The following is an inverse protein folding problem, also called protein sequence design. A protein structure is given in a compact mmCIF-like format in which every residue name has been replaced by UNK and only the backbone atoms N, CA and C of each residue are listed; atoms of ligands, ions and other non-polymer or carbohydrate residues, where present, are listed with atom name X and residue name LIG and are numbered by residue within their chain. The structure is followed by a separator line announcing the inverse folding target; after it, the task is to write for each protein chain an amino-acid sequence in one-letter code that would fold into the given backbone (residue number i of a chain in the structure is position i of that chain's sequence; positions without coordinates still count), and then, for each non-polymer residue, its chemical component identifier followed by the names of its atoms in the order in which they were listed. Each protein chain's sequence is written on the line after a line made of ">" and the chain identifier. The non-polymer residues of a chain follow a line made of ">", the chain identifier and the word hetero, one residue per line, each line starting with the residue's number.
data_IF_107141549568
#
_entry.id   IF_107141549568
#
_cell.length_a   1.000
_cell.length_b   1.000
_cell.length_c   1.000
_cell.angle_alpha   90.00
_cell.angle_beta   90.00
_cell.angle_gamma   90.00
#
_symmetry.space_group_name_H-M   'P 1'
#
loop_
_entity.id
_entity.type
_entity.pdbx_description
1 polymer ?
#
# COMPACT_ATOMS: atom_id res chain seq x y z
N UNK A 1 -3.55 -20.37 14.92
CA UNK A 1 -4.56 -20.26 14.02
C UNK A 1 -4.04 -20.73 13.16
N UNK A 2 -5.11 -21.95 12.65
CA UNK A 2 -4.72 -22.54 11.57
C UNK A 2 -4.89 -21.76 10.32
N UNK A 3 -3.16 -21.61 9.77
CA UNK A 3 -2.98 -20.69 8.82
C UNK A 3 -4.10 -20.65 7.45
N UNK A 4 -5.02 -22.12 7.33
CA UNK A 4 -5.66 -22.17 6.19
C UNK A 4 -7.40 -21.26 6.90
N UNK A 5 -7.32 -20.44 7.77
CA UNK A 5 -8.49 -19.85 7.80
C UNK A 5 -8.68 -17.89 7.83
N UNK A 6 -7.50 -18.09 7.36
CA UNK A 6 -7.33 -16.15 7.26
C UNK A 6 -7.67 -16.02 6.16
N UNK A 7 -9.07 -15.44 5.15
CA UNK A 7 -8.97 -15.03 4.27
C UNK A 7 -9.22 -16.03 2.93
N UNK A 8 -8.94 -17.72 3.13
CA UNK A 8 -8.67 -18.33 2.70
C UNK A 8 -7.13 -18.42 1.75
N UNK A 9 -6.67 -18.02 1.80
CA UNK A 9 -4.92 -17.85 1.36
C UNK A 9 -4.48 -18.57 0.93
N UNK A 10 -3.83 -18.86 0.05
CA UNK A 10 -2.79 -19.70 0.01
C UNK A 10 -1.35 -19.22 0.79
N UNK A 11 -0.53 -20.58 0.91
CA UNK A 11 0.68 -20.15 1.79
C UNK A 11 1.50 -19.10 0.99
N UNK A 12 1.00 -19.35 -0.95
CA UNK A 12 2.35 -18.31 -1.13
C UNK A 12 1.64 -17.02 -1.23
N UNK A 13 0.38 -16.70 -0.67
CA UNK A 13 -0.65 -15.25 -0.91
C UNK A 13 -0.05 -14.77 0.59
N UNK A 14 0.23 -15.47 1.55
CA UNK A 14 0.72 -15.36 2.58
C UNK A 14 1.95 -14.36 2.93
N UNK A 15 3.12 -14.86 1.96
CA UNK A 15 4.91 -14.50 2.17
C UNK A 15 4.25 -13.36 1.24
N UNK A 16 3.38 -12.46 0.04
CA UNK A 16 3.45 -11.33 -0.47
C UNK A 16 3.90 -10.34 0.55
N UNK A 17 2.96 -10.08 2.01
CA UNK A 17 3.07 -9.01 2.71
C UNK A 17 4.14 -8.67 3.51
N UNK A 18 4.97 -10.37 3.77
CA UNK A 18 6.12 -10.49 4.73
C UNK A 18 7.48 -9.51 4.12
N UNK A 19 7.59 -8.91 5.17
CA UNK A 19 8.79 -7.81 5.20
C UNK A 19 9.94 -8.75 4.84
N UNK A 20 10.05 -9.76 5.80
CA UNK A 20 11.31 -10.45 6.38
C UNK A 20 12.68 -10.07 5.57
N UNK A 21 13.84 -10.23 6.18
CA UNK A 21 14.98 -10.45 5.24
C UNK A 21 15.03 -9.12 3.84
N UNK A 22 14.13 -8.53 3.58
CA UNK A 22 14.09 -7.45 2.88
C UNK A 22 13.22 -6.27 2.71
N UNK A 23 13.06 -6.15 4.27
CA UNK A 23 12.72 -4.82 4.85
C UNK A 23 13.78 -3.46 4.38
N UNK A 24 14.70 -3.61 4.45
CA UNK A 24 15.92 -2.62 4.23
C UNK A 24 16.39 -2.05 3.03
N UNK A 25 15.79 -2.94 2.15
CA UNK A 25 15.98 -2.86 0.74
C UNK A 25 14.55 -1.88 0.04
N UNK A 26 13.67 -2.41 0.80
CA UNK A 26 12.25 -1.98 0.18
C UNK A 26 12.44 0.14 0.03
N UNK A 27 11.78 0.32 -1.33
CA UNK A 27 11.10 1.57 -1.50
C UNK A 27 10.21 2.22 -0.44
N UNK A 28 10.69 3.42 -0.09
CA UNK A 28 9.04 3.64 1.04
C UNK A 28 7.62 4.05 0.09
N UNK A 29 7.97 3.18 -0.81
CA UNK A 29 5.94 3.21 -1.60
C UNK A 29 5.58 1.81 -1.85
N UNK A 30 6.63 0.84 -1.49
CA UNK A 30 6.73 -0.55 -1.47
C UNK A 30 5.33 -0.61 -0.17
N UNK A 31 4.29 -1.85 -0.93
CA UNK A 31 2.89 -1.88 -0.12
C UNK A 31 3.25 -2.93 1.40
N UNK A 32 4.07 -3.18 1.54
CA UNK A 32 4.79 -3.79 2.48
C UNK A 32 4.71 -3.19 4.40
N UNK A 33 5.03 -2.06 3.50
CA UNK A 33 5.35 -0.68 4.58
C UNK A 33 3.86 -0.43 4.65
N UNK A 34 3.16 -0.27 4.16
CA UNK A 34 1.41 0.07 4.48
C UNK A 34 0.82 -0.05 5.55
N UNK A 35 0.92 0.86 6.72
CA UNK A 35 0.68 0.45 7.70
C UNK A 35 -0.95 0.34 8.28
N UNK A 36 -1.82 0.51 7.38
CA UNK A 36 -3.34 0.06 7.43
C UNK A 36 -3.35 -1.72 7.55
N UNK A 37 -2.67 -1.61 6.25
CA UNK A 37 -2.54 -3.27 5.97
C UNK A 37 -1.89 -3.99 7.20
N UNK A 38 -0.99 -3.33 7.89
CA UNK A 38 0.31 -4.10 8.69
C UNK A 38 -0.90 -4.02 9.92
N UNK A 39 -1.75 -3.16 10.21
CA UNK A 39 -2.55 -3.01 11.68
C UNK A 39 -3.80 -4.50 11.29
N UNK A 40 -4.14 -4.36 10.18
CA UNK A 40 -4.80 -5.55 9.59
C UNK A 40 -4.48 -7.16 10.17
N UNK A 41 -3.66 -7.40 9.22
CA UNK A 41 -2.50 -8.00 9.97
C UNK A 41 -2.62 -8.73 11.55
N UNK A 42 -2.04 -7.61 12.19
CA UNK A 42 -2.22 -7.68 13.82
C UNK A 42 -3.44 -7.68 14.58
N UNK A 43 -4.78 -8.31 13.41
CA UNK A 43 -6.16 -8.00 14.24
C UNK A 43 -6.67 -6.70 14.65
N UNK A 44 -5.44 -5.83 14.72
CA UNK A 44 -6.11 -4.49 15.15
C UNK A 44 -6.74 -3.51 14.12
N UNK A 45 -8.42 -4.10 14.56
CA UNK A 45 -9.09 -3.45 13.24
C UNK A 45 -9.39 -1.94 13.30
N UNK A 46 -9.68 -1.45 14.57
CA UNK A 46 -9.61 -0.26 14.70
C UNK A 46 -8.93 0.82 13.88
N UNK A 47 -7.59 0.54 14.60
CA UNK A 47 -6.85 1.55 14.01
C UNK A 47 -5.99 1.00 12.73
N UNK A 48 -6.62 -0.09 12.03
CA UNK A 48 -6.59 -0.40 10.77
C UNK A 48 -7.49 0.71 9.68
N UNK A 49 -8.68 0.88 10.38
CA UNK A 49 -10.11 1.97 9.63
C UNK A 49 -9.29 3.17 10.03
N UNK A 50 -8.94 3.92 11.23
CA UNK A 50 -8.11 4.97 11.22
C UNK A 50 -7.16 5.41 10.42
N UNK A 51 -5.83 4.21 10.22
CA UNK A 51 -4.88 4.42 9.25
C UNK A 51 -5.32 4.45 7.98
N UNK A 52 -6.24 3.99 7.82
CA UNK A 52 -6.93 3.69 6.33
C UNK A 52 -7.10 5.48 6.28
N UNK A 53 -8.10 5.79 6.62
CA UNK A 53 -9.00 7.28 6.50
C UNK A 53 -7.59 8.04 6.33
N UNK A 54 -7.03 8.07 6.85
CA UNK A 54 -5.70 8.96 7.53
C UNK A 54 -5.22 9.10 6.09
N UNK A 55 -4.47 7.99 5.24
CA UNK A 55 -4.04 7.94 3.86
C UNK A 55 -4.64 8.14 2.84
N UNK A 56 -6.31 7.76 3.09
CA UNK A 56 -6.82 8.22 1.69
C UNK A 56 -7.08 9.46 1.43
N UNK A 57 -7.66 10.04 2.86
CA UNK A 57 -7.63 11.41 2.82
C UNK A 57 -6.46 12.76 2.65
N UNK A 58 -5.22 11.78 3.23
CA UNK A 58 -3.69 12.45 2.37
C UNK A 58 -3.79 12.66 0.95
N UNK A 59 -3.83 11.40 0.34
CA UNK A 59 -3.89 11.14 -1.10
C UNK A 59 -4.88 12.05 -2.12
N UNK A 60 -6.40 12.40 -1.29
CA UNK A 60 -7.36 12.98 -1.67
C UNK A 60 -6.21 14.42 -1.86
N UNK A 61 -5.96 15.21 -0.91
CA UNK A 61 -5.51 16.28 -0.54
C UNK A 61 -4.20 16.72 -1.99
N UNK A 62 -3.49 15.83 -1.89
CA UNK A 62 -2.51 15.54 -2.52
C UNK A 62 -3.11 15.80 -4.07
N UNK A 63 -3.58 15.18 -4.34
CA UNK A 63 -4.06 15.36 -5.78
C UNK A 63 -5.31 16.71 -5.87
N UNK A 64 -6.09 16.98 -5.01
CA UNK A 64 -6.34 18.27 -5.18
C UNK A 64 -5.68 19.38 -5.40
N UNK A 65 -4.58 19.41 -4.71
CA UNK A 65 -3.39 20.14 -4.94
C UNK A 65 -2.36 19.80 -6.32
N UNK A 66 -2.07 19.02 -6.85
CA UNK A 66 -1.81 18.68 -7.76
C UNK A 66 -2.78 19.32 -8.59
N UNK A 67 -3.57 18.98 -9.15
CA UNK A 67 -4.76 20.14 -9.93
C UNK A 67 -4.48 21.31 -10.06
N UNK A 68 -4.75 22.07 -9.16
CA UNK A 68 -5.16 23.16 -8.57
C UNK A 68 -3.61 24.09 -9.37
N UNK A 69 -2.07 23.43 -9.18
CA UNK A 69 -1.17 23.68 -9.59
C UNK A 69 -1.27 22.95 -10.63
N UNK A 70 -1.85 23.03 -11.62
CA UNK A 70 -1.93 22.44 -12.99
C UNK A 70 -0.39 21.58 -13.37
N UNK A 71 0.01 20.48 -11.89
CA UNK A 71 1.11 19.54 -11.69
C UNK A 71 0.96 18.12 -12.43
N UNK A 72 1.53 17.90 -13.36
CA UNK A 72 1.73 16.75 -14.23
C UNK A 72 2.26 15.44 -13.28
N UNK A 73 1.30 14.03 -12.95
CA UNK A 73 1.63 12.98 -12.24
C UNK A 73 2.23 12.04 -12.91
N UNK A 74 3.33 11.72 -12.91
CA UNK A 74 3.89 10.67 -13.50
C UNK A 74 4.37 9.83 -12.57
N UNK A 75 4.05 8.36 -13.27
CA UNK A 75 4.77 7.03 -12.61
C UNK A 75 6.05 7.63 -12.17
N UNK A 76 6.83 6.71 -11.28
CA UNK A 76 8.57 6.84 -11.23
C UNK A 76 9.13 5.72 -12.13
N UNK A 77 8.46 4.53 -11.93
CA UNK A 77 9.39 3.40 -12.54
C UNK A 77 8.81 2.73 -13.86
N UNK A 78 8.07 4.01 -14.45
CA UNK A 78 7.38 3.09 -15.64
C UNK A 78 7.13 4.54 -16.41
N UNK A 79 7.36 4.55 -17.55
CA UNK A 79 7.07 5.52 -19.15
C UNK A 79 6.07 4.85 -19.95
N UNK A 80 4.98 6.08 -20.40
CA UNK A 80 4.19 5.88 -21.02
C UNK A 80 5.08 6.09 -22.30
N UNK A 81 4.70 4.88 -23.56
CA UNK A 81 5.42 5.33 -24.78
C UNK A 81 4.26 4.89 -25.70
N UNK A 82 3.54 6.33 -26.67
CA UNK A 82 2.56 6.27 -27.61
C UNK A 82 3.33 5.72 -28.29
N UNK A 83 3.05 4.43 -28.64
CA UNK A 83 3.16 3.46 -30.42
C UNK A 83 2.02 3.99 -31.32
N UNK A 84 2.57 5.30 -32.16
CA UNK A 84 1.96 5.11 -33.34
C UNK A 84 1.79 3.99 -34.53
#
# INVERSE_FOLDING_TARGET
>A
MEITQIYNFTSFTLLLNDPDGVRDYLPRTDSRLRPDMRLLEMGQLDEAAKEKERLEVKQRQARARQKKLKMEKKPRYLSFSIVF
#
